data_IF_746985338589
#
_entry.id   IF_746985338589
#
_cell.length_a   1.000
_cell.length_b   1.000
_cell.length_c   1.000
_cell.angle_alpha   90.00
_cell.angle_beta   90.00
_cell.angle_gamma   90.00
#
_symmetry.space_group_name_H-M   'P 1'
#
loop_
_entity.id
_entity.type
_entity.pdbx_description
1 polymer ?
#
# COMPACT_ATOMS: atom_id res chain seq x y z
N UNK A 1 -1.03 7.04 8.30
CA UNK A 1 -1.72 6.13 7.61
C UNK A 1 -3.44 6.56 8.21
N UNK A 2 -3.53 6.59 8.77
CA UNK A 2 -5.04 7.15 9.16
C UNK A 2 -5.10 8.14 8.60
N UNK A 3 -4.54 9.12 7.99
CA UNK A 3 -4.95 10.14 6.81
C UNK A 3 -4.73 9.93 5.34
N UNK A 4 -4.83 8.79 5.25
CA UNK A 4 -4.47 7.86 3.78
C UNK A 4 -5.90 6.91 3.43
N UNK A 5 -6.93 7.36 2.91
CA UNK A 5 -7.75 6.90 2.60
C UNK A 5 -8.55 6.32 1.18
N UNK A 6 -8.71 5.02 0.89
CA UNK A 6 -9.62 4.82 -0.49
C UNK A 6 -11.11 5.51 -1.25
N UNK A 7 -10.25 6.11 -2.03
CA UNK A 7 -11.18 7.19 -2.98
C UNK A 7 -11.79 6.34 -3.74
N UNK A 8 -11.11 5.92 -4.50
CA UNK A 8 -12.26 4.99 -5.83
C UNK A 8 -11.16 3.60 -6.17
N UNK A 9 -12.05 2.83 -6.34
CA UNK A 9 -11.00 1.50 -7.34
C UNK A 9 -11.35 1.72 -8.77
N UNK A 10 -9.86 1.91 -9.64
CA UNK A 10 -10.09 1.75 -10.90
C UNK A 10 -9.99 0.59 -11.70
N UNK A 11 -10.89 -0.26 -12.19
CA UNK A 11 -11.13 -1.26 -12.58
C UNK A 11 -10.83 -1.17 -14.41
N UNK A 12 -10.98 -0.35 -15.01
CA UNK A 12 -10.99 -0.08 -16.33
C UNK A 12 -10.00 0.59 -16.98
N UNK A 13 -9.40 1.80 -15.90
CA UNK A 13 -8.04 2.41 -16.46
C UNK A 13 -6.97 1.92 -16.88
N UNK A 14 -6.04 2.66 -17.74
CA UNK A 14 -4.80 1.93 -18.01
C UNK A 14 -4.22 2.65 -17.14
N UNK A 15 -3.55 1.81 -15.96
CA UNK A 15 -2.48 2.89 -15.38
C UNK A 15 -0.92 3.23 -15.91
N UNK A 16 -0.80 4.32 -16.14
CA UNK A 16 0.30 4.56 -16.39
C UNK A 16 1.26 5.30 -14.99
N UNK A 17 1.91 4.04 -14.64
CA UNK A 17 3.04 3.83 -14.44
C UNK A 17 4.14 4.74 -13.94
N UNK A 18 4.20 6.08 -14.67
CA UNK A 18 4.80 7.40 -15.07
C UNK A 18 4.92 8.03 -13.76
N UNK A 19 5.80 8.00 -12.87
CA UNK A 19 6.41 9.03 -12.12
C UNK A 19 6.42 10.47 -12.21
N UNK A 20 6.11 11.30 -11.86
CA UNK A 20 6.36 12.64 -12.45
C UNK A 20 7.12 13.35 -11.14
N UNK A 21 7.44 14.59 -11.60
CA UNK A 21 8.05 15.89 -10.58
C UNK A 21 7.21 16.53 -9.97
N UNK A 22 5.73 16.00 -10.23
CA UNK A 22 4.88 16.68 -9.09
C UNK A 22 4.06 15.61 -8.16
N UNK A 23 4.12 14.66 -8.21
CA UNK A 23 3.95 13.48 -7.73
C UNK A 23 4.20 13.50 -5.93
N UNK A 24 3.19 13.09 -5.30
CA UNK A 24 3.36 13.31 -3.63
C UNK A 24 3.76 11.71 -3.54
N UNK A 25 4.87 11.68 -2.62
CA UNK A 25 5.62 10.08 -1.81
C UNK A 25 5.38 11.00 -0.58
N UNK A 26 4.78 8.79 -0.17
CA UNK A 26 4.69 8.73 0.96
C UNK A 26 5.29 7.62 1.65
N UNK A 27 6.21 8.11 2.82
CA UNK A 27 7.32 7.28 2.86
C UNK A 27 6.92 6.26 4.78
N UNK A 28 7.81 4.86 4.59
CA UNK A 28 6.78 4.21 5.66
C UNK A 28 8.28 3.81 6.31
N UNK A 29 7.73 3.29 7.69
CA UNK A 29 9.26 2.75 8.36
C UNK A 29 10.62 3.13 7.55
N UNK A 30 10.72 4.54 8.06
CA UNK A 30 11.86 5.22 7.44
C UNK A 30 12.65 5.00 6.20
N UNK A 31 11.57 4.77 5.08
CA UNK A 31 11.76 4.52 3.90
C UNK A 31 11.82 3.15 3.13
N UNK A 32 11.82 2.38 4.04
CA UNK A 32 12.03 1.25 3.69
C UNK A 32 10.42 0.82 2.87
N UNK A 33 9.45 1.36 3.20
CA UNK A 33 8.08 1.80 1.52
C UNK A 33 7.91 2.86 1.07
N UNK A 34 7.86 3.17 -0.13
CA UNK A 34 7.27 4.18 -0.47
C UNK A 34 6.21 4.05 -1.31
N UNK A 35 5.37 5.03 -1.57
CA UNK A 35 4.02 5.17 -2.40
C UNK A 35 4.00 6.65 -3.11
N UNK A 36 3.68 6.70 -4.38
CA UNK A 36 4.04 7.55 -5.14
C UNK A 36 2.12 7.91 -5.70
N UNK A 37 1.73 8.99 -5.03
CA UNK A 37 0.64 9.32 -5.51
C UNK A 37 0.31 10.65 -7.03
N UNK A 38 -0.69 10.50 -7.72
CA UNK A 38 -0.46 11.87 -8.73
C UNK A 38 -1.11 12.94 -7.75
N UNK A 39 -0.40 13.85 -7.92
CA UNK A 39 -0.65 15.38 -7.31
C UNK A 39 -2.11 15.54 -7.71
N UNK A 40 -2.47 15.43 -8.94
CA UNK A 40 -3.89 15.99 -9.50
C UNK A 40 -4.68 15.00 -9.33
N UNK A 41 -4.91 13.72 -8.88
CA UNK A 41 -6.01 12.95 -8.93
C UNK A 41 -5.99 11.71 -7.78
N UNK A 42 -4.78 11.96 -7.15
CA UNK A 42 -4.99 10.75 -5.83
C UNK A 42 -4.28 9.65 -6.39
N UNK A 43 -4.55 9.06 -7.90
CA UNK A 43 -3.88 7.69 -8.07
C UNK A 43 -2.61 6.94 -7.83
N UNK A 44 -2.74 6.14 -6.94
CA UNK A 44 -1.08 5.44 -6.92
C UNK A 44 -0.50 5.18 -8.47
N UNK A 45 0.77 5.38 -8.51
CA UNK A 45 1.13 5.54 -9.53
C UNK A 45 2.59 4.25 -8.94
N UNK A 46 3.22 3.72 -8.17
CA UNK A 46 4.21 3.42 -7.84
C UNK A 46 4.41 2.81 -6.46
N UNK A 47 4.68 1.28 -5.58
CA UNK A 47 4.94 0.67 -4.44
C UNK A 47 6.28 0.66 -5.08
N UNK A 48 7.41 1.13 -4.06
CA UNK A 48 9.27 0.58 -3.80
C UNK A 48 8.96 0.24 -2.68
N UNK A 49 9.32 -0.82 -2.32
CA UNK A 49 9.82 -1.48 -0.90
C UNK A 49 10.95 -2.21 -1.21
N UNK A 50 12.13 -1.20 -0.39
CA UNK A 50 13.09 -1.49 -0.47
C UNK A 50 14.10 -2.80 -0.06
N UNK A 51 13.74 -3.07 1.25
CA UNK A 51 14.01 -4.40 2.12
C UNK A 51 13.34 -5.64 1.81
N UNK A 52 14.61 -6.18 1.21
CA UNK A 52 14.07 -7.80 1.00
C UNK A 52 14.89 -8.48 1.52
N UNK A 53 15.57 -8.89 2.41
CA UNK A 53 16.68 -9.27 3.40
C UNK A 53 16.59 -9.77 4.49
N UNK A 54 15.63 -9.24 5.30
CA UNK A 54 15.16 -9.44 6.63
C UNK A 54 14.14 -10.95 6.60
N UNK A 55 14.78 -11.67 7.81
CA UNK A 55 14.24 -12.88 8.09
C UNK A 55 12.79 -12.64 8.54
N UNK A 56 12.01 -13.02 7.98
CA UNK A 56 10.24 -12.48 8.24
C UNK A 56 9.84 -13.94 9.41
N UNK A 57 9.66 -14.16 10.97
CA UNK A 57 9.42 -14.89 11.76
C UNK A 57 8.07 -15.38 12.13
N UNK A 58 7.03 -13.98 11.75
CA UNK A 58 6.08 -14.11 11.77
C UNK A 58 4.73 -14.64 10.67
N UNK A 59 4.15 -15.19 11.21
CA UNK A 59 3.25 -15.63 10.18
C UNK A 59 1.38 -16.03 10.59
N UNK A 60 0.84 -14.90 9.95
CA UNK A 60 -0.43 -14.63 9.81
C UNK A 60 -1.64 -15.13 8.58
N UNK A 61 -3.18 -15.17 9.19
CA UNK A 61 -3.42 -15.57 7.50
C UNK A 61 -4.28 -13.81 7.70
N UNK A 62 -4.50 -14.07 6.33
CA UNK A 62 -5.07 -12.64 5.69
C UNK A 62 -6.56 -12.98 5.78
N UNK A 63 -7.32 -12.43 6.76
CA UNK A 63 -8.68 -11.85 6.94
C UNK A 63 -9.62 -10.92 6.37
N UNK A 64 -9.73 -10.91 4.88
CA UNK A 64 -10.74 -9.82 4.49
C UNK A 64 -12.12 -10.29 4.10
N UNK A 65 -12.88 -9.26 4.71
CA UNK A 65 -14.14 -9.37 4.20
C UNK A 65 -14.07 -8.91 3.06
N UNK A 66 -13.80 -8.01 1.80
CA UNK A 66 -14.00 -7.56 0.78
C UNK A 66 -12.55 -7.92 0.14
N UNK A 67 -12.89 -8.80 -1.25
CA UNK A 67 -11.57 -9.09 -1.57
C UNK A 67 -11.52 -8.22 -2.79
N UNK A 68 -11.08 -7.59 -3.88
CA UNK A 68 -10.87 -7.33 -4.82
C UNK A 68 -10.04 -7.38 -6.19
N UNK A 69 -9.96 -6.82 -7.14
CA UNK A 69 -8.59 -6.72 -7.92
C UNK A 69 -8.77 -5.71 -8.79
N UNK A 70 -8.33 -4.54 -9.17
CA UNK A 70 -8.20 -3.79 -10.15
C UNK A 70 -7.02 -3.07 -10.48
N UNK A 71 -7.35 -2.19 -11.63
CA UNK A 71 -5.90 -1.53 -12.13
C UNK A 71 -5.14 -0.80 -11.52
N UNK A 72 -6.03 -0.13 -10.39
CA UNK A 72 -5.02 1.08 -9.59
C UNK A 72 -6.19 1.37 -8.63
N UNK A 73 -6.05 2.21 -7.65
CA UNK A 73 -6.56 3.09 -7.08
C UNK A 73 -6.33 4.58 -6.90
N UNK A 74 -7.39 5.28 -6.44
CA UNK A 74 -7.20 6.75 -5.78
C UNK A 74 -6.83 6.86 -4.47
N UNK A 75 -6.52 7.11 -3.86
CA UNK A 75 -5.96 7.95 -2.58
C UNK A 75 -6.27 9.08 -2.18
N UNK A 76 -7.07 9.40 -0.66
CA UNK A 76 -6.93 10.55 -0.45
C UNK A 76 -6.64 11.27 0.56
N UNK A 77 -5.80 12.33 0.88
CA UNK A 77 -5.12 12.55 2.16
C UNK A 77 -5.71 13.33 2.53
N UNK A 78 -5.97 13.36 4.14
CA UNK A 78 -7.02 13.77 4.83
C UNK A 78 -6.36 15.17 4.21
N UNK A 79 -5.58 15.81 4.72
CA UNK A 79 -5.06 17.21 5.21
C UNK A 79 -5.08 17.42 3.69
N UNK A 80 -5.26 17.26 2.27
CA UNK A 80 -5.06 17.84 0.88
C UNK A 80 -4.07 17.15 0.22
N UNK A 81 -3.74 16.91 -0.60
CA UNK A 81 -2.68 16.81 -1.65
C UNK A 81 -1.68 17.74 -2.07
N UNK A 82 -0.25 17.66 -1.64
CA UNK A 82 0.75 19.02 -1.91
C UNK A 82 1.30 17.98 -3.06
N UNK A 83 1.61 19.04 -4.22
CA UNK A 83 2.87 18.96 -5.39
C UNK A 83 4.06 18.71 -4.49
N UNK A 84 4.82 18.07 -5.24
CA UNK A 84 5.99 17.54 -4.62
C UNK A 84 6.77 17.60 -3.42
N UNK A 85 5.68 16.57 -1.97
CA UNK A 85 6.55 16.32 -1.23
C UNK A 85 6.71 15.12 -0.85
N UNK A 86 7.51 14.80 -0.01
CA UNK A 86 7.83 13.36 0.90
C UNK A 86 7.36 14.03 1.79
N UNK A 87 6.26 12.97 2.29
CA UNK A 87 5.25 13.21 3.57
C UNK A 87 5.96 11.76 4.51
N UNK A 88 6.46 11.49 5.73
CA UNK A 88 7.11 10.64 6.16
C UNK A 88 5.79 10.33 7.60
N UNK A 89 5.33 8.81 7.21
CA UNK A 89 4.39 8.47 7.46
C UNK A 89 5.34 7.77 9.43
N UNK A 90 4.50 8.28 10.18
CA UNK A 90 4.77 8.31 11.67
C UNK A 90 4.57 6.54 12.08
N UNK A 91 3.38 5.99 11.42
CA UNK A 91 3.13 4.41 11.72
C UNK A 91 4.16 3.50 11.32
N UNK A 92 4.85 2.48 12.02
CA UNK A 92 5.50 1.38 11.97
C UNK A 92 4.98 0.83 11.65
N UNK A 93 5.05 -0.24 10.55
CA UNK A 93 4.27 -1.02 9.67
C UNK A 93 5.27 -2.80 10.05
N UNK A 94 4.41 -3.43 10.73
CA UNK A 94 4.94 -4.60 11.20
C UNK A 94 4.96 -6.02 9.97
N UNK A 95 5.93 -6.61 9.76
CA UNK A 95 6.04 -7.43 8.69
C UNK A 95 5.81 -9.13 9.20
N UNK A 96 4.70 -9.29 7.88
CA UNK A 96 4.43 -11.01 8.45
C UNK A 96 4.42 -12.01 7.38
N UNK A 97 4.35 -13.46 7.33
CA UNK A 97 4.00 -13.96 6.05
C UNK A 97 2.74 -14.28 5.87
N UNK A 98 2.38 -14.21 4.73
CA UNK A 98 0.50 -14.15 4.97
C UNK A 98 0.33 -14.87 3.37
N UNK A 99 0.30 -16.39 3.66
CA UNK A 99 0.01 -17.36 2.20
C UNK A 99 0.89 -16.81 0.96
N UNK A 100 2.21 -17.00 1.33
CA UNK A 100 3.30 -16.74 0.39
C UNK A 100 3.30 -15.33 0.19
N UNK A 101 3.00 -14.66 0.58
CA UNK A 101 3.58 -13.24 0.41
C UNK A 101 3.82 -12.62 1.38
N UNK A 102 4.75 -11.63 1.52
CA UNK A 102 4.82 -10.27 2.56
C UNK A 102 3.89 -9.50 2.84
N UNK A 103 3.46 -9.62 3.93
CA UNK A 103 2.57 -8.19 4.37
C UNK A 103 2.93 -7.13 5.41
N UNK A 104 3.16 -6.10 5.36
CA UNK A 104 3.16 -4.82 6.17
C UNK A 104 1.59 -4.66 6.38
N UNK A 105 1.41 -4.91 8.07
CA UNK A 105 0.33 -4.37 8.64
C UNK A 105 0.67 -3.18 9.83
N UNK A 106 -0.22 -2.41 10.34
CA UNK A 106 -0.72 -1.54 11.10
C UNK A 106 -0.60 -2.00 12.16
N UNK A 107 0.08 -2.46 13.69
CA UNK A 107 -0.60 -3.42 14.26
C UNK A 107 -2.23 -3.08 15.21
N UNK A 108 -2.77 -3.85 15.80
CA UNK A 108 -4.07 -3.10 15.59
C UNK A 108 -5.27 -3.19 14.81
N UNK A 109 -4.75 -2.84 13.57
CA UNK A 109 -5.51 -2.77 12.45
C UNK A 109 -6.32 -4.03 11.83
N UNK A 110 -7.73 -4.16 11.43
CA UNK A 110 -8.12 -5.42 11.06
C UNK A 110 -8.25 -5.08 9.46
N UNK A 111 -7.97 -6.12 8.78
CA UNK A 111 -8.56 -6.11 7.00
C UNK A 111 -9.68 -6.18 6.97
N UNK A 112 -10.41 -4.89 6.51
CA UNK A 112 -11.67 -5.33 6.23
C UNK A 112 -11.48 -5.54 4.55
N UNK A 113 -10.96 -4.58 3.75
CA UNK A 113 -10.80 -4.62 2.56
C UNK A 113 -9.28 -4.73 1.86
N UNK A 114 -9.10 -5.55 0.59
CA UNK A 114 -7.80 -6.38 0.60
C UNK A 114 -8.45 -5.78 -1.29
N UNK A 115 -7.43 -5.07 -1.77
CA UNK A 115 -6.96 -4.81 -3.19
C UNK A 115 -6.47 -5.26 -3.78
N UNK A 116 -5.72 -6.89 -4.80
CA UNK A 116 -4.86 -6.50 -5.69
C UNK A 116 -4.88 -5.52 -6.71
N UNK A 117 -3.43 -5.25 -7.12
CA UNK A 117 -3.38 -4.79 -7.93
C UNK A 117 -2.43 -4.88 -8.51
N UNK A 118 -1.77 -4.51 -9.58
CA UNK A 118 -0.37 -5.15 -10.51
C UNK A 118 0.11 -6.24 -9.99
N UNK A 119 -0.34 -7.51 -10.47
CA UNK A 119 0.08 -8.48 -10.61
C UNK A 119 1.23 -8.66 -9.54
N UNK A 120 0.66 -9.05 -7.95
CA UNK A 120 1.70 -9.20 -6.94
C UNK A 120 1.31 -8.23 -5.71
N UNK A 121 0.94 -6.95 -6.11
CA UNK A 121 0.95 -6.39 -4.97
C UNK A 121 -0.60 -6.36 -4.13
N UNK A 122 -0.59 -5.52 -2.68
CA UNK A 122 -1.99 -5.93 -1.93
C UNK A 122 -2.21 -4.52 -1.23
N UNK A 123 -3.14 -4.28 -1.14
CA UNK A 123 -3.03 -3.02 -0.21
C UNK A 123 -4.55 -3.48 0.55
N UNK A 124 -4.19 -2.70 1.98
CA UNK A 124 -5.09 -3.30 2.71
C UNK A 124 -5.93 -2.05 3.52
N UNK A 125 -7.05 -1.59 3.54
CA UNK A 125 -8.05 -0.73 4.06
C UNK A 125 -8.80 -1.51 5.46
N UNK A 126 -8.89 -0.70 6.15
CA UNK A 126 -10.05 -1.24 7.64
C UNK A 126 -11.03 -0.74 7.12
N UNK A 127 -12.24 -0.76 8.18
CA UNK A 127 -13.36 -0.38 7.86
C UNK A 127 -14.07 0.65 7.85
N UNK A 128 -13.00 1.50 7.66
CA UNK A 128 -13.40 3.20 7.48
C UNK A 128 -12.59 3.23 6.09
N UNK A 129 -12.54 2.48 5.53
CA UNK A 129 -11.26 2.61 4.08
C UNK A 129 -10.35 3.31 4.19
N UNK A 130 -9.72 3.79 5.61
CA UNK A 130 -8.16 3.84 5.70
C UNK A 130 -7.07 2.82 6.03
N UNK A 131 -6.29 2.95 4.92
CA UNK A 131 -5.08 2.17 4.58
C UNK A 131 -4.44 1.87 5.89
N UNK A 132 -4.65 0.60 6.26
CA UNK A 132 -3.95 -0.24 6.75
C UNK A 132 -2.60 -1.04 6.98
N UNK A 133 -2.14 -1.51 5.49
CA UNK A 133 -0.93 -1.75 5.26
C UNK A 133 -0.64 -2.25 3.86
N UNK A 134 0.32 -3.22 3.36
CA UNK A 134 0.55 -3.53 2.18
C UNK A 134 0.91 -4.69 1.90
N UNK A 135 0.93 -5.56 0.81
CA UNK A 135 1.64 -6.69 0.34
C UNK A 135 1.86 -6.67 -0.57
N UNK A 136 3.17 -8.24 -0.81
CA UNK A 136 3.33 -8.12 -1.99
C UNK A 136 4.24 -9.77 -1.79
N UNK A 137 4.25 -9.67 -3.15
CA UNK A 137 4.92 -11.57 -3.30
C UNK A 137 6.31 -11.05 -3.07
N UNK A 138 6.96 -12.08 -2.44
CA UNK A 138 8.55 -12.29 -1.69
C UNK A 138 8.74 -12.92 -3.59
N UNK A 139 10.11 -12.30 -3.80
CA UNK A 139 10.65 -12.95 -5.11
C UNK A 139 11.35 -13.68 -4.91
N UNK A 140 12.21 -14.05 -3.76
CA UNK A 140 13.07 -14.71 -3.57
C UNK A 140 12.56 -16.14 -1.85
N UNK A 141 11.20 -16.09 -1.82
CA UNK A 141 10.76 -16.88 -0.73
C UNK A 141 10.89 -18.40 -1.46
N UNK A 142 11.99 -18.96 -0.29
CA UNK A 142 12.48 -20.44 -0.34
C UNK A 142 11.72 -21.33 0.70
N UNK A 143 11.55 -21.92 -0.17
CA UNK A 143 10.52 -22.89 0.70
C UNK A 143 12.00 -23.92 1.77
#
# INVERSE_FOLDING_TARGET
MENLKLKMIDFTGKSENVVSERDMIFSFNNGEIKIYLSYETGELKKIEIASENEKIEKEIEREAVLKFKGNSVILDYEYGLYEYVEIEIEDKLEKYWADGKIVYLKEGKKIFLEIEIWEGYLLFFDDEYRMAGFGTESKNRKK
#
